data_IF_160275201738
#
_entry.id   IF_160275201738
#
_cell.length_a   1.000
_cell.length_b   1.000
_cell.length_c   1.000
_cell.angle_alpha   90.00
_cell.angle_beta   90.00
_cell.angle_gamma   90.00
#
_symmetry.space_group_name_H-M   'P 1'
#
loop_
_entity.id
_entity.type
_entity.pdbx_description
1 polymer ?
#
# COMPACT_ATOMS: atom_id res chain seq x y z
N UNK A 1 -20.22 14.80 -29.47
CA UNK A 1 -18.97 14.40 -28.25
C UNK A 1 -19.02 12.85 -28.54
N UNK A 2 -17.65 12.22 -28.95
CA UNK A 2 -17.44 11.15 -29.15
C UNK A 2 -16.77 10.03 -28.80
N UNK A 3 -16.29 8.51 -28.37
CA UNK A 3 -16.08 7.88 -27.34
C UNK A 3 -15.10 8.39 -26.91
N UNK A 4 -13.93 8.95 -27.32
CA UNK A 4 -12.84 9.34 -26.82
C UNK A 4 -12.56 9.55 -25.39
N UNK A 5 -13.36 9.91 -24.88
CA UNK A 5 -13.39 10.31 -23.28
C UNK A 5 -13.73 9.01 -22.44
N UNK A 6 -14.78 7.94 -23.04
CA UNK A 6 -14.77 6.60 -22.73
C UNK A 6 -13.75 6.06 -22.33
N UNK A 7 -12.78 5.82 -23.32
CA UNK A 7 -11.14 5.19 -23.17
C UNK A 7 -10.33 5.99 -21.89
N UNK A 8 -10.69 7.03 -21.57
CA UNK A 8 -9.86 7.54 -20.88
C UNK A 8 -10.14 7.67 -19.45
N UNK A 9 -11.37 7.44 -19.47
CA UNK A 9 -12.10 7.75 -18.02
C UNK A 9 -12.24 6.19 -17.52
N UNK A 10 -12.31 4.76 -18.67
CA UNK A 10 -11.96 3.93 -18.25
C UNK A 10 -10.46 2.97 -17.13
N UNK A 11 -9.78 4.41 -18.23
CA UNK A 11 -8.44 3.89 -17.66
C UNK A 11 -7.90 4.78 -15.82
N UNK A 12 -9.20 6.10 -16.20
CA UNK A 12 -8.44 6.86 -14.72
C UNK A 12 -9.32 6.09 -13.82
N UNK A 13 -10.79 5.97 -14.24
CA UNK A 13 -11.25 4.71 -13.03
C UNK A 13 -10.44 3.70 -12.22
N UNK A 14 -9.53 2.73 -13.21
CA UNK A 14 -8.96 1.75 -12.80
C UNK A 14 -7.48 2.34 -11.89
N UNK A 15 -6.95 3.40 -12.20
CA UNK A 15 -5.69 3.36 -12.05
C UNK A 15 -6.43 4.15 -9.84
N UNK A 16 -6.87 4.65 -10.04
CA UNK A 16 -7.85 5.29 -8.91
C UNK A 16 -8.56 3.67 -7.86
N UNK A 17 -8.62 2.90 -9.21
CA UNK A 17 -9.40 1.76 -7.68
C UNK A 17 -7.86 1.26 -7.21
N UNK A 18 -6.94 0.59 -8.21
CA UNK A 18 -5.88 0.45 -7.81
C UNK A 18 -5.08 1.34 -6.62
N UNK A 19 -4.58 2.59 -6.77
CA UNK A 19 -4.41 3.45 -5.79
C UNK A 19 -5.12 3.30 -4.59
N UNK A 20 -6.52 3.14 -4.16
CA UNK A 20 -7.52 3.25 -3.54
C UNK A 20 -7.33 1.87 -2.91
N UNK A 21 -6.70 0.66 -3.63
CA UNK A 21 -6.70 -0.38 -3.28
C UNK A 21 -5.53 -0.49 -2.43
N UNK A 22 -4.12 -0.16 -2.76
CA UNK A 22 -2.91 -0.41 -2.35
C UNK A 22 -3.25 0.58 -0.63
N UNK A 23 -3.66 1.71 -1.34
CA UNK A 23 -3.65 2.49 0.82
C UNK A 23 -4.36 1.82 1.27
N UNK A 24 -5.74 1.19 0.69
CA UNK A 24 -6.34 0.34 1.99
C UNK A 24 -5.56 -0.59 2.77
N UNK A 25 -4.97 -1.44 1.57
CA UNK A 25 -4.38 -2.44 1.95
C UNK A 25 -2.85 -2.02 3.16
N UNK A 26 -2.21 -1.13 2.50
CA UNK A 26 -1.05 -0.13 3.52
C UNK A 26 -1.93 0.16 5.10
N UNK A 27 -3.12 0.69 5.28
CA UNK A 27 -3.18 0.97 6.33
C UNK A 27 -3.99 -0.08 6.96
N UNK A 28 -4.35 -1.64 6.38
CA UNK A 28 -4.74 -2.54 6.82
C UNK A 28 -3.24 -3.25 7.67
N UNK A 29 -2.67 -3.27 6.61
CA UNK A 29 -1.16 -3.95 6.79
C UNK A 29 -0.58 -3.01 7.91
N UNK A 30 -0.70 -1.34 8.35
CA UNK A 30 -0.28 -1.05 9.35
C UNK A 30 -0.75 -1.18 10.44
N UNK A 31 -2.61 -1.14 10.41
CA UNK A 31 -2.98 -1.96 11.71
C UNK A 31 -2.91 -3.14 11.90
N UNK A 32 -2.42 -3.92 11.25
CA UNK A 32 -1.81 -5.68 11.61
C UNK A 32 -0.48 -5.72 11.88
N UNK A 33 0.27 -4.62 12.21
CA UNK A 33 1.38 -4.50 12.54
C UNK A 33 2.41 -5.27 11.62
N UNK A 34 2.14 -5.04 10.45
CA UNK A 34 2.86 -5.32 9.18
C UNK A 34 3.89 -4.24 9.35
N UNK A 35 4.56 -4.20 9.40
CA UNK A 35 6.13 -3.34 9.72
C UNK A 35 6.63 -3.22 8.22
N UNK A 36 7.17 -2.53 7.28
CA UNK A 36 7.99 -2.42 6.17
C UNK A 36 9.02 -4.06 6.24
N UNK A 37 9.40 -4.19 7.39
CA UNK A 37 9.85 -5.67 7.79
C UNK A 37 9.19 -6.87 7.43
N UNK A 38 8.64 -7.40 6.60
CA UNK A 38 7.99 -8.50 6.09
C UNK A 38 8.25 -9.58 7.16
N UNK A 39 8.99 -9.89 7.95
CA UNK A 39 9.17 -10.28 9.42
C UNK A 39 8.94 -9.44 10.64
N UNK A 40 8.15 -9.90 11.61
CA UNK A 40 8.01 -8.92 12.76
C UNK A 40 9.25 -8.50 13.44
N UNK A 41 9.20 -7.47 14.51
CA UNK A 41 10.43 -7.46 14.99
C UNK A 41 10.96 -7.92 15.63
N UNK A 42 10.16 -9.51 15.92
CA UNK A 42 10.65 -10.59 16.48
C UNK A 42 12.23 -10.95 15.86
N UNK A 43 12.17 -11.28 14.58
CA UNK A 43 13.35 -11.40 12.94
C UNK A 43 13.42 -10.52 12.27
N UNK A 44 13.59 -9.33 12.67
CA UNK A 44 13.90 -8.10 11.90
C UNK A 44 15.83 -8.27 12.12
N UNK A 45 16.52 -8.35 10.56
CA UNK A 45 18.06 -8.43 10.85
C UNK A 45 18.22 -6.54 11.53
N UNK A 46 17.62 -5.55 11.71
CA UNK A 46 17.80 -4.53 12.15
C UNK A 46 17.10 -4.63 13.51
N UNK A 47 16.63 -5.46 14.38
CA UNK A 47 16.13 -5.13 15.63
C UNK A 47 17.37 -4.84 17.03
N UNK A 48 18.48 -5.25 16.16
CA UNK A 48 19.36 -4.49 17.24
C UNK A 48 19.73 -2.72 17.75
N UNK A 49 19.04 -2.38 16.60
CA UNK A 49 18.90 -0.60 16.29
C UNK A 49 16.98 -0.23 16.47
N UNK A 50 16.47 -1.38 16.83
CA UNK A 50 14.72 -1.19 16.68
C UNK A 50 13.85 -0.68 18.28
N UNK A 51 15.00 -1.18 19.12
CA UNK A 51 15.40 -0.84 20.44
C UNK A 51 16.39 -0.19 21.26
N UNK A 52 16.49 1.23 20.56
CA UNK A 52 17.71 1.73 21.42
C UNK A 52 17.20 2.86 22.02
N UNK A 53 15.89 2.96 23.28
CA UNK A 53 15.99 3.46 24.08
C UNK A 53 14.41 2.76 25.21
#
# INVERSE_FOLDING_TARGET
MGPEFVGTAVVGVILAAAVILIVRKMIRDKKAGKSSCGCGCSSCPNSDFCHKH
#
